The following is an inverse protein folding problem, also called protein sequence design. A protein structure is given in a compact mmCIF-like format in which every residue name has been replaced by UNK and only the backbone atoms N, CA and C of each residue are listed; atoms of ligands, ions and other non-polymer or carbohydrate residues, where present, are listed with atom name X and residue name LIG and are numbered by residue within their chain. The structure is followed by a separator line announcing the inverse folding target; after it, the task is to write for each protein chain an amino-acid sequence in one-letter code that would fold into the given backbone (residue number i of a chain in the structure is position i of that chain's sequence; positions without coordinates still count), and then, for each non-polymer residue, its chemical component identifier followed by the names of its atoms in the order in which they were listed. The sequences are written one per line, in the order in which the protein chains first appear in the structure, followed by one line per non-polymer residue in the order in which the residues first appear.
data_IF_913013518360
#
_entry.id   IF_913013518360
#
_cell.length_a   1.000
_cell.length_b   1.000
_cell.length_c   1.000
_cell.angle_alpha   90.00
_cell.angle_beta   90.00
_cell.angle_gamma   90.00
#
_symmetry.space_group_name_H-M   'P 1'
#
loop_
_entity.id
_entity.type
_entity.pdbx_description
1 polymer ?
#
# COMPACT_ATOMS: atom_id res chain seq x y z
N UNK A 1 4.19 8.04 15.76
CA UNK A 1 3.15 6.56 15.06
C UNK A 1 4.24 5.76 13.86
N UNK A 2 4.91 4.47 14.36
CA UNK A 2 5.62 3.92 13.49
C UNK A 2 5.04 3.14 12.03
N UNK A 3 4.80 4.31 11.14
CA UNK A 3 5.75 4.00 9.94
C UNK A 3 6.48 3.05 10.40
N UNK A 4 7.16 1.71 9.87
CA UNK A 4 7.90 0.42 10.15
C UNK A 4 8.75 1.32 11.18
N UNK A 5 8.77 0.54 12.42
CA UNK A 5 9.96 0.29 12.75
C UNK A 5 10.56 -1.29 12.73
N UNK A 6 12.05 -1.04 13.35
CA UNK A 6 12.52 -2.04 13.38
C UNK A 6 13.20 -2.04 15.04
N UNK A 7 13.58 -2.70 15.64
CA UNK A 7 14.45 -2.72 17.07
C UNK A 7 15.83 -2.35 16.99
N UNK A 8 16.40 -2.52 16.01
CA UNK A 8 17.92 -2.26 15.59
C UNK A 8 17.94 -1.86 14.36
N UNK A 9 17.86 -0.37 13.60
CA UNK A 9 18.09 -0.16 12.71
C UNK A 9 19.50 -0.09 11.99
N UNK A 10 20.85 -0.61 13.46
CA UNK A 10 22.04 -0.64 12.98
C UNK A 10 22.44 -2.27 12.16
N UNK A 11 21.38 -2.75 12.24
CA UNK A 11 21.39 -4.20 11.72
C UNK A 11 20.90 -4.33 10.31
N UNK A 12 20.49 -3.26 9.66
CA UNK A 12 19.72 -3.48 8.41
C UNK A 12 21.01 -2.99 7.31
N UNK A 13 20.44 -3.92 6.17
CA UNK A 13 21.60 -3.38 4.90
C UNK A 13 21.27 -1.79 4.64
N UNK A 14 22.59 -1.54 3.80
CA UNK A 14 22.42 0.10 4.20
C UNK A 14 22.49 0.02 2.13
N UNK A 15 21.63 0.88 1.38
CA UNK A 15 21.49 1.47 0.68
C UNK A 15 22.50 2.31 -0.01
N UNK A 16 23.63 1.80 -0.92
CA UNK A 16 24.57 2.83 -1.44
C UNK A 16 24.06 4.40 -1.47
N UNK A 17 24.92 5.57 -1.37
CA UNK A 17 25.31 6.58 -1.43
C UNK A 17 24.60 7.16 -3.21
N UNK A 18 24.28 8.42 -3.24
CA UNK A 18 23.51 8.55 -4.23
C UNK A 18 24.88 8.43 -5.30
N UNK A 19 25.24 7.95 -6.20
CA UNK A 19 26.26 7.97 -7.25
C UNK A 19 26.20 9.17 -8.31
N UNK A 20 27.32 9.66 -8.82
CA UNK A 20 27.53 10.97 -9.22
C UNK A 20 26.92 11.06 -10.56
N UNK A 21 26.41 9.48 -11.41
CA UNK A 21 25.43 9.44 -12.32
C UNK A 21 24.02 9.44 -11.96
N UNK A 22 24.19 9.60 -11.46
CA UNK A 22 22.57 9.73 -10.38
C UNK A 22 21.90 10.65 -11.05
N UNK A 23 20.84 10.46 -11.66
CA UNK A 23 19.71 11.37 -12.41
C UNK A 23 18.84 11.97 -11.34
N UNK A 24 18.90 13.78 -11.01
CA UNK A 24 18.00 14.04 -9.70
C UNK A 24 16.68 14.32 -10.55
N UNK A 25 15.45 14.00 -10.30
CA UNK A 25 14.14 13.91 -10.50
C UNK A 25 13.58 15.40 -9.60
N UNK A 26 12.91 16.19 -10.69
CA UNK A 26 12.73 17.32 -10.10
C UNK A 26 11.60 16.78 -9.91
N UNK A 27 10.80 17.44 -8.79
CA UNK A 27 9.12 17.54 -8.85
C UNK A 27 8.35 18.27 -9.95
N UNK A 28 7.56 17.55 -10.59
CA UNK A 28 6.66 18.09 -11.47
C UNK A 28 5.14 19.18 -10.94
N UNK A 29 4.61 18.08 -9.88
CA UNK A 29 3.87 19.23 -9.40
C UNK A 29 3.81 18.37 -7.87
N UNK A 30 2.53 19.41 -7.03
CA UNK A 30 2.44 19.14 -5.83
C UNK A 30 0.74 18.98 -5.66
N UNK A 31 0.11 18.30 -4.99
CA UNK A 31 -1.36 18.31 -5.29
C UNK A 31 -1.96 18.01 -3.79
N UNK A 32 -2.66 18.66 -3.32
CA UNK A 32 -3.64 18.02 -1.95
C UNK A 32 -4.41 17.46 -2.43
N UNK A 33 -4.49 16.13 -1.10
CA UNK A 33 -5.27 15.51 -1.77
C UNK A 33 -6.76 15.68 -0.42
N UNK A 34 -7.44 15.97 -1.57
CA UNK A 34 -9.19 15.72 -1.09
C UNK A 34 -9.45 14.97 0.15
N UNK A 35 -10.20 15.35 1.07
CA UNK A 35 -10.91 14.15 1.65
C UNK A 35 -12.11 13.76 1.25
N UNK A 36 -12.23 12.63 1.48
CA UNK A 36 -13.55 12.27 1.21
C UNK A 36 -13.94 10.74 1.73
N UNK A 37 -15.28 10.04 1.31
CA UNK A 37 -15.47 8.83 1.60
C UNK A 37 -15.58 7.62 1.44
N UNK A 38 -15.78 6.46 1.62
CA UNK A 38 -15.64 5.48 1.14
C UNK A 38 -16.36 3.79 1.51
N UNK A 39 -17.11 3.23 0.85
CA UNK A 39 -17.80 2.04 1.50
C UNK A 39 -18.99 2.82 2.10
N UNK A 40 -19.11 2.20 3.57
CA UNK A 40 -20.12 2.77 4.83
C UNK A 40 -19.56 3.56 5.31
N UNK A 41 -18.67 4.89 4.64
CA UNK A 41 -18.59 5.86 5.61
C UNK A 41 -16.87 5.57 5.79
N UNK A 42 -16.33 5.26 5.46
CA UNK A 42 -14.55 5.16 5.86
C UNK A 42 -14.21 6.34 5.09
N UNK A 43 -13.35 7.07 6.04
CA UNK A 43 -12.63 8.59 5.19
C UNK A 43 -11.50 7.97 4.64
N UNK A 44 -11.40 8.81 3.80
CA UNK A 44 -9.95 8.76 2.90
C UNK A 44 -9.88 10.18 2.55
N UNK A 45 -8.40 10.08 2.29
CA UNK A 45 -7.73 11.27 1.46
C UNK A 45 -7.08 10.56 0.02
N UNK A 46 -7.71 11.56 -1.43
CA UNK A 46 -7.52 10.93 -2.64
C UNK A 46 -6.43 11.56 -3.26
N UNK A 47 -5.21 10.90 -3.10
CA UNK A 47 -4.57 11.32 -3.72
C UNK A 47 -4.01 11.66 -5.02
N UNK A 48 -4.77 11.01 -5.87
CA UNK A 48 -4.23 11.20 -7.60
C UNK A 48 -5.76 11.85 -7.97
N UNK A 49 -6.65 12.44 -7.12
CA UNK A 49 -7.88 13.64 -7.94
C UNK A 49 -7.05 14.97 -7.76
N UNK A 50 -7.19 15.12 -9.11
CA UNK A 50 -6.81 16.96 -9.63
C UNK A 50 -5.27 16.31 -10.67
N UNK A 51 -4.75 15.22 -10.36
CA UNK A 51 -3.32 15.08 -11.53
C UNK A 51 -4.00 14.73 -12.70
N UNK A 52 -2.72 15.23 -13.56
CA UNK A 52 -2.89 14.14 -15.06
C UNK A 52 -2.51 12.87 -15.03
N UNK A 53 -3.82 12.19 -15.45
CA UNK A 53 -3.29 11.08 -15.24
C UNK A 53 -2.46 10.30 -16.47
N UNK A 54 -2.02 11.12 -17.06
CA UNK A 54 -1.06 10.77 -18.21
C UNK A 54 0.31 10.38 -17.22
N UNK A 55 0.62 11.16 -16.37
CA UNK A 55 2.07 11.34 -15.72
C UNK A 55 1.38 10.17 -14.36
N UNK A 56 0.45 9.57 -14.79
CA UNK A 56 0.31 8.48 -13.42
C UNK A 56 -0.02 6.75 -13.84
N UNK A 57 0.07 6.46 -14.96
CA UNK A 57 0.13 5.48 -15.87
C UNK A 57 1.63 4.57 -14.70
N UNK A 58 1.00 3.34 -13.93
CA UNK A 58 0.58 2.80 -14.61
C UNK A 58 -0.78 2.59 -13.36
N UNK A 59 -0.77 3.56 -12.77
CA UNK A 59 -1.41 4.07 -11.53
C UNK A 59 -2.71 4.66 -11.78
N UNK A 60 -3.91 4.09 -11.28
CA UNK A 60 -5.22 4.51 -11.68
C UNK A 60 -5.91 5.08 -10.43
N UNK A 61 -5.27 5.28 -9.64
CA UNK A 61 -6.23 5.55 -8.29
C UNK A 61 -5.62 4.90 -6.76
N UNK A 62 -5.54 5.79 -6.03
CA UNK A 62 -4.60 6.17 -4.16
C UNK A 62 -5.62 6.66 -3.43
N UNK A 63 -6.02 6.18 -2.96
CA UNK A 63 -6.93 6.49 -1.27
C UNK A 63 -5.83 6.22 -0.06
N UNK A 64 -5.30 7.54 0.17
CA UNK A 64 -5.12 7.09 1.92
C UNK A 64 -6.23 6.71 2.86
N UNK A 65 -6.28 5.93 3.83
CA UNK A 65 -7.44 5.22 4.81
C UNK A 65 -6.80 5.78 5.98
N UNK A 66 -7.66 6.59 6.64
CA UNK A 66 -7.62 7.01 7.84
C UNK A 66 -6.03 8.26 7.86
N UNK A 67 -5.70 8.45 8.99
CA UNK A 67 -5.40 8.04 10.27
C UNK A 67 -6.52 8.20 10.99
N UNK A 68 -7.30 7.16 11.57
CA UNK A 68 -8.40 7.53 12.28
C UNK A 68 -8.38 6.37 13.53
N UNK A 69 -8.36 7.02 14.93
CA UNK A 69 -8.84 6.05 15.74
C UNK A 69 -10.23 5.66 16.03
N UNK A 70 -10.50 4.53 15.91
CA UNK A 70 -12.36 4.56 15.76
C UNK A 70 -12.59 3.98 17.22
N UNK A 71 -14.05 4.91 18.02
CA UNK A 71 -14.21 4.55 19.30
C UNK A 71 -14.97 2.77 19.05
N UNK A 72 -15.44 2.13 20.11
CA UNK A 72 -15.85 1.20 19.92
C UNK A 72 -17.12 1.15 19.20
N UNK A 73 -17.35 0.33 17.94
CA UNK A 73 -18.48 0.03 17.12
C UNK A 73 -18.56 1.05 16.00
N UNK A 74 -17.54 1.76 15.88
CA UNK A 74 -17.29 2.76 14.59
C UNK A 74 -16.81 2.32 13.72
N UNK A 75 -15.97 1.12 13.55
CA UNK A 75 -15.02 0.64 12.39
C UNK A 75 -16.53 0.03 11.73
N UNK A 76 -16.21 0.45 10.33
CA UNK A 76 -16.63 0.20 9.25
C UNK A 76 -16.13 -0.46 8.27
N UNK A 77 -16.77 -1.26 7.61
CA UNK A 77 -16.22 -2.02 5.98
C UNK A 77 -16.94 -1.08 4.85
N UNK A 78 -16.91 -2.38 3.72
CA UNK A 78 -17.16 -1.75 2.40
C UNK A 78 -18.38 -3.20 2.50
N UNK A 79 -19.44 -2.91 1.65
CA UNK A 79 -20.68 -3.87 0.87
C UNK A 79 -19.34 -4.35 0.12
N UNK A 80 -20.00 -5.93 -0.19
CA UNK A 80 -19.81 -6.49 -1.31
C UNK A 80 -19.85 -5.92 -2.83
N UNK A 81 -18.41 -5.68 -3.78
CA UNK A 81 -18.32 -4.99 -4.74
C UNK A 81 -17.42 -5.51 -5.71
N UNK A 82 -17.47 -5.23 -7.17
CA UNK A 82 -16.82 -5.81 -8.43
C UNK A 82 -15.78 -4.96 -8.49
N UNK A 83 -14.74 -5.88 -9.03
CA UNK A 83 -13.60 -4.98 -9.44
C UNK A 83 -13.02 -5.86 -10.91
N UNK A 84 -12.44 -5.44 -11.72
CA UNK A 84 -12.10 -6.10 -13.09
C UNK A 84 -10.82 -4.96 -14.20
N UNK A 85 -10.16 -5.71 -14.63
CA UNK A 85 -9.07 -5.23 -15.36
C UNK A 85 -7.76 -4.35 -14.72
N UNK A 86 -7.52 -4.71 -13.59
CA UNK A 86 -6.86 -4.09 -12.95
C UNK A 86 -6.81 -4.70 -11.66
N UNK A 87 -5.32 -4.32 -10.79
CA UNK A 87 -5.44 -5.12 -9.14
C UNK A 87 -5.16 -4.10 -8.27
N UNK A 88 -5.98 -4.27 -7.58
CA UNK A 88 -5.69 -3.70 -5.97
C UNK A 88 -4.86 -3.86 -4.90
N UNK A 89 -4.09 -2.75 -4.52
CA UNK A 89 -2.95 -2.93 -3.23
C UNK A 89 -3.32 -2.22 -2.17
N UNK A 90 -3.82 -3.30 -1.35
CA UNK A 90 -3.97 -2.71 0.35
C UNK A 90 -2.75 -2.81 1.20
N UNK A 91 -2.36 -2.03 1.66
CA UNK A 91 -0.96 -1.36 2.18
C UNK A 91 -1.66 -0.71 3.88
N UNK A 92 -1.90 -1.75 4.93
CA UNK A 92 -1.78 -1.59 6.28
C UNK A 92 -0.62 -0.71 6.86
N UNK A 93 -0.49 0.25 7.35
CA UNK A 93 0.53 0.85 8.11
C UNK A 93 0.48 0.48 9.98
N UNK A 94 -1.21 0.80 10.11
CA UNK A 94 -1.58 0.77 11.21
C UNK A 94 -3.50 -0.23 11.46
N UNK A 95 -3.37 -0.96 12.22
CA UNK A 95 -4.74 -1.77 12.47
C UNK A 95 -4.47 -2.76 11.77
N UNK A 96 -6.09 -3.15 11.71
CA UNK A 96 -6.25 -4.95 11.43
C UNK A 96 -7.02 -4.69 10.00
N UNK A 97 -7.42 -5.62 9.01
CA UNK A 97 -8.28 -5.27 8.34
C UNK A 97 -8.90 -7.08 7.78
N UNK A 98 -10.07 -7.44 7.58
CA UNK A 98 -10.33 -8.95 7.19
C UNK A 98 -11.05 -8.59 5.24
N UNK A 99 -10.47 -9.65 4.56
CA UNK A 99 -11.31 -9.77 3.36
C UNK A 99 -11.94 -11.06 2.82
N UNK A 100 -12.76 -10.93 1.89
CA UNK A 100 -12.86 -12.51 1.10
C UNK A 100 -13.31 -12.14 0.12
N UNK A 101 -13.47 -13.27 -1.03
CA UNK A 101 -13.84 -13.10 -2.71
C UNK A 101 -14.32 -14.16 -2.62
N UNK A 102 -15.31 -13.90 -4.19
CA UNK A 102 -16.13 -14.88 -4.69
C UNK A 102 -15.21 -16.74 -5.18
N UNK A 103 -13.89 -16.17 -4.96
CA UNK A 103 -13.27 -16.93 -6.24
C UNK A 103 -12.15 -17.75 -4.96
N UNK A 104 -12.78 -17.86 -3.34
CA UNK A 104 -12.49 -18.31 -2.31
C UNK A 104 -11.11 -17.94 -1.91
N UNK A 105 -10.54 -16.91 -2.07
CA UNK A 105 -9.66 -16.39 -1.64
C UNK A 105 -9.95 -15.74 -0.17
N UNK A 106 -9.07 -14.21 0.53
CA UNK A 106 -9.70 -14.07 1.19
C UNK A 106 -8.48 -14.32 2.86
N UNK A 107 -8.58 -13.22 3.46
CA UNK A 107 -7.66 -13.35 4.70
C UNK A 107 -7.68 -12.14 5.91
N UNK A 108 -6.55 -12.25 6.54
CA UNK A 108 -6.40 -10.83 7.32
C UNK A 108 -5.13 -10.47 7.47
N UNK A 109 -5.10 -8.94 6.69
CA UNK A 109 -4.10 -8.31 7.01
C UNK A 109 -3.79 -7.21 8.46
N UNK A 110 -2.55 -6.84 8.54
CA UNK A 110 -1.98 -6.49 9.63
C UNK A 110 -1.28 -5.47 9.26
N UNK A 111 -0.26 -5.08 10.58
CA UNK A 111 -0.09 -4.00 10.87
C UNK A 111 1.39 -4.52 9.28
N UNK A 112 1.94 -3.69 8.51
CA UNK A 112 3.15 -3.66 7.47
C UNK A 112 2.96 -4.86 6.42
N UNK A 113 1.81 -5.68 6.64
CA UNK A 113 1.33 -6.77 5.81
C UNK A 113 0.53 -5.58 4.35
N UNK A 114 0.65 -6.56 3.42
CA UNK A 114 0.40 -5.77 1.86
C UNK A 114 -0.73 -6.93 0.92
N UNK A 115 -2.11 -6.76 0.85
CA UNK A 115 -2.96 -7.53 0.58
C UNK A 115 -2.39 -6.98 -1.48
N UNK A 116 -2.24 -7.99 -2.29
CA UNK A 116 -2.13 -7.70 -3.49
C UNK A 116 -3.03 -8.40 -4.32
N UNK A 117 -4.25 -7.67 -4.49
CA UNK A 117 -5.36 -8.90 -5.64
C UNK A 117 -5.17 -8.24 -6.94
N UNK A 118 -5.05 -9.37 -7.51
CA UNK A 118 -5.42 -9.22 -9.29
C UNK A 118 -6.49 -9.05 -9.79
N UNK A 119 -7.32 -8.33 -10.29
CA UNK A 119 -8.88 -8.72 -10.10
C UNK A 119 -9.21 -8.80 -11.70
N UNK A 120 -8.12 -8.98 -12.42
CA UNK A 120 -8.20 -10.00 -13.95
C UNK A 120 -9.34 -9.65 -14.70
N UNK A 121 -10.29 -11.02 -14.92
CA UNK A 121 -11.42 -11.06 -15.92
C UNK A 121 -12.46 -10.75 -15.06
N UNK A 122 -12.22 -10.70 -13.54
CA UNK A 122 -13.15 -10.04 -12.35
C UNK A 122 -13.31 -10.90 -11.47
N UNK A 123 -14.13 -10.22 -10.21
CA UNK A 123 -14.39 -11.06 -8.96
C UNK A 123 -15.60 -9.71 -8.16
N UNK A 124 -15.79 -10.44 -7.13
CA UNK A 124 -16.50 -9.63 -5.92
C UNK A 124 -15.79 -10.32 -5.04
N UNK A 125 -15.23 -8.79 -4.05
CA UNK A 125 -14.91 -9.07 -2.54
C UNK A 125 -15.61 -7.90 -1.39
N UNK A 126 -14.94 -8.04 -0.59
CA UNK A 126 -15.61 -7.33 0.78
C UNK A 126 -13.99 -7.22 1.71
N UNK A 127 -14.02 -5.86 2.04
CA UNK A 127 -13.37 -5.39 3.02
C UNK A 127 -13.76 -4.91 4.03
N UNK A 128 -13.38 -5.40 5.13
CA UNK A 128 -13.92 -5.44 6.51
C UNK A 128 -13.38 -4.98 7.93
N UNK A 129 -13.38 -4.36 9.03
CA UNK A 129 -12.76 -4.80 10.34
C UNK A 129 -13.13 -5.51 10.50
N UNK A 130 -12.39 -6.72 11.26
CA UNK A 130 -12.90 -7.56 12.19
C UNK A 130 -13.47 -7.77 13.13
N UNK A 131 -14.34 -8.36 13.78
CA UNK A 131 -15.24 -8.38 14.62
C UNK A 131 -14.98 -7.83 16.13
N UNK A 132 -13.31 -8.36 16.59
CA UNK A 132 -12.32 -7.53 17.54
C UNK A 132 -12.08 -6.53 17.57
N UNK A 133 -11.82 -5.73 16.66
CA UNK A 133 -11.73 -4.27 16.12
C UNK A 133 -13.37 -3.43 16.42
N UNK A 134 -14.24 -3.87 15.62
CA UNK A 134 -15.83 -3.38 15.90
C UNK A 134 -16.00 -3.06 17.55
N UNK A 135 -15.80 -3.94 18.12
CA UNK A 135 -15.94 -4.87 19.77
C UNK A 135 -15.40 -3.51 20.78
N UNK A 136 -13.84 -3.59 20.27
CA UNK A 136 -12.54 -2.41 21.27
C UNK A 136 -12.29 -0.92 20.19
N UNK A 137 -12.66 -0.55 18.77
CA UNK A 137 -12.28 0.38 18.45
C UNK A 137 -10.91 0.04 18.39
N UNK A 138 -9.82 0.73 17.84
CA UNK A 138 -8.66 1.02 17.23
C UNK A 138 -8.46 2.27 16.21
N UNK A 139 -6.59 2.18 16.08
CA UNK A 139 -5.83 3.02 15.23
C UNK A 139 -6.28 1.91 13.39
N UNK A 140 -6.92 2.72 12.61
CA UNK A 140 -7.10 2.27 11.20
C UNK A 140 -6.14 3.39 10.24
N UNK A 141 -4.89 2.87 9.77
CA UNK A 141 -3.91 4.11 8.88
C UNK A 141 -3.89 3.27 7.61
N UNK A 142 -3.96 3.38 6.57
CA UNK A 142 -3.39 2.47 4.97
C UNK A 142 -3.53 3.35 4.12
N UNK A 143 -3.33 2.59 2.60
CA UNK A 143 -3.01 2.90 1.14
C UNK A 143 -3.88 2.00 0.72
N UNK A 144 -5.10 2.08 0.14
CA UNK A 144 -5.15 1.48 -1.45
C UNK A 144 -5.23 2.10 -2.69
N UNK A 145 -3.98 1.63 -3.67
CA UNK A 145 -3.72 1.92 -4.50
C UNK A 145 -4.26 0.71 -5.59
N UNK A 146 -4.65 1.37 -6.69
CA UNK A 146 -4.86 0.74 -8.11
C UNK A 146 -4.06 0.48 -8.88
N UNK A 147 -3.75 -0.36 -9.59
CA UNK A 147 -2.37 -0.67 -10.90
C UNK A 147 -2.62 -1.20 -11.89
N UNK A 148 -2.94 -0.75 -12.39
CA UNK A 148 -3.49 -0.94 -14.28
C UNK A 148 -3.18 -2.11 -14.89
N UNK A 149 -3.66 -2.96 -15.48
CA UNK A 149 -2.77 -4.09 -16.27
C UNK A 149 -2.76 -3.64 -17.51
N UNK A 150 -1.56 -4.19 -17.92
CA UNK A 150 -1.71 -4.39 -19.65
C UNK A 150 -2.80 -4.84 -20.37
N UNK A 151 -3.31 -4.57 -21.23
CA UNK A 151 -3.83 -4.81 -22.29
C UNK A 151 -3.87 -5.93 -22.47
N UNK A 152 -2.84 -7.07 -22.68
CA UNK A 152 -3.25 -8.23 -22.72
C UNK A 152 -3.17 -8.87 -21.40
N UNK A 153 -3.09 -8.86 -20.60
CA UNK A 153 -3.53 -9.08 -19.09
C UNK A 153 -4.60 -8.96 -18.64
N UNK A 154 -5.72 -8.09 -18.45
CA UNK A 154 -7.08 -7.48 -18.08
C UNK A 154 -7.90 -8.65 -17.91
N UNK A 155 -7.48 -10.10 -18.91
CA UNK A 155 -8.46 -10.89 -18.33
C UNK A 155 -7.81 -12.38 -17.96
N UNK A 156 -6.95 -12.19 -17.18
CA UNK A 156 -6.30 -13.10 -16.37
C UNK A 156 -6.86 -13.62 -15.23
N UNK A 157 -7.11 -14.83 -14.57
CA UNK A 157 -7.74 -15.44 -13.58
C UNK A 157 -7.34 -14.50 -12.47
N UNK A 158 -8.59 -14.19 -11.72
CA UNK A 158 -8.24 -13.03 -10.17
C UNK A 158 -7.18 -14.44 -9.25
N UNK A 159 -6.20 -13.51 -8.76
CA UNK A 159 -5.71 -14.09 -7.48
C UNK A 159 -4.93 -13.36 -6.88
N UNK A 160 -4.47 -13.72 -5.58
CA UNK A 160 -3.92 -13.02 -4.21
C UNK A 160 -2.70 -12.90 -4.46
N UNK A 161 -1.88 -12.22 -3.61
CA UNK A 161 -0.76 -12.40 -3.28
C UNK A 161 -0.94 -11.92 -1.93
N UNK A 162 -0.54 -12.46 -0.43
CA UNK A 162 -0.47 -12.29 0.72
C UNK A 162 0.85 -11.65 1.19
N UNK A 163 1.40 -10.57 1.27
CA UNK A 163 2.65 -9.83 1.32
C UNK A 163 2.33 -9.68 3.42
N UNK A 164 3.54 -10.65 3.49
CA UNK A 164 3.45 -10.34 5.21
C UNK A 164 4.61 -9.44 4.87
N UNK A 165 4.43 -8.18 5.91
CA UNK A 165 5.38 -7.51 6.50
C UNK A 165 6.88 -8.02 6.72
N UNK A 166 6.93 -9.10 7.57
CA UNK A 166 8.48 -9.93 7.82
C UNK A 166 8.69 -10.33 6.42
N UNK A 167 8.41 -10.97 5.43
CA UNK A 167 9.11 -11.00 4.06
C UNK A 167 9.50 -9.98 3.20
N UNK A 168 9.03 -8.38 3.42
CA UNK A 168 9.36 -7.57 3.05
C UNK A 168 11.21 -7.15 3.33
N UNK A 169 11.93 -6.70 3.03
CA UNK A 169 13.42 -6.16 2.30
C UNK A 169 12.99 -4.87 3.20
N UNK A 170 13.74 -5.06 4.41
CA UNK A 170 13.89 -3.72 5.58
C UNK A 170 15.35 -3.26 5.19
N UNK A 171 15.82 -1.74 5.22
CA UNK A 171 16.63 -1.27 4.35
C UNK A 171 16.77 0.07 5.04
N UNK A 172 17.86 0.53 5.54
CA UNK A 172 18.42 1.80 5.74
C UNK A 172 19.44 2.97 4.65
N UNK A 173 19.09 3.99 4.94
CA UNK A 173 19.77 5.38 4.51
C UNK A 173 21.36 5.04 4.96
N UNK A 174 22.60 4.83 4.13
CA UNK A 174 24.11 5.25 4.84
C UNK A 174 24.13 5.53 6.01
N UNK A 175 23.56 7.08 6.24
CA UNK A 175 23.38 7.37 7.66
C UNK A 175 22.31 6.96 8.58
N UNK A 176 21.76 6.13 8.27
CA UNK A 176 20.37 5.85 9.17
C UNK A 176 19.30 6.14 9.41
N UNK A 177 19.57 7.95 9.06
CA UNK A 177 18.17 8.72 8.81
C UNK A 177 17.11 8.02 8.42
N UNK A 178 16.95 7.30 7.39
CA UNK A 178 15.74 6.94 6.63
C UNK A 178 15.49 5.14 7.34
N UNK A 179 14.44 4.38 7.05
CA UNK A 179 13.82 3.44 7.29
C UNK A 179 13.40 3.30 6.08
N UNK A 180 13.21 2.22 5.15
CA UNK A 180 12.79 2.00 3.77
C UNK A 180 12.34 0.22 3.56
N UNK A 181 11.10 0.24 3.87
CA UNK A 181 10.09 -1.06 3.66
C UNK A 181 10.02 -1.42 1.98
N UNK A 182 10.91 -2.52 1.04
CA UNK A 182 10.87 -2.74 0.03
C UNK A 182 9.27 -4.08 -0.54
N UNK A 183 8.27 -3.09 -0.90
CA UNK A 183 7.04 -3.94 -0.97
C UNK A 183 6.70 -4.77 -2.15
N UNK A 184 7.25 -4.00 -3.42
CA UNK A 184 7.49 -4.72 -4.50
C UNK A 184 8.59 -3.95 -5.23
N UNK A 185 8.89 -4.62 -6.30
CA UNK A 185 10.13 -3.74 -7.34
C UNK A 185 11.91 -4.40 -5.94
N UNK A 186 12.22 -3.42 -6.80
CA UNK A 186 13.86 -3.63 -6.55
C UNK A 186 14.78 -2.22 -6.05
N UNK A 187 15.00 -2.13 -5.27
CA UNK A 187 16.01 -1.08 -4.08
C UNK A 187 17.32 -1.06 -3.57
N UNK A 188 18.48 -1.04 -5.23
CA UNK A 188 19.51 -1.80 -4.82
C UNK A 188 20.44 -2.91 -4.42
N UNK A 189 19.54 -3.72 -5.19
CA UNK A 189 19.56 -5.47 -5.82
C UNK A 189 18.51 -5.85 -4.73
N UNK A 190 17.63 -5.43 -3.34
CA UNK A 190 17.33 -5.65 -2.34
C UNK A 190 14.99 -5.94 -3.08
N UNK A 191 15.11 -7.53 -3.12
CA UNK A 191 13.59 -7.41 -4.01
C UNK A 191 12.72 -7.37 -2.79
N UNK A 192 11.53 -6.34 -2.90
CA UNK A 192 10.56 -6.86 -2.59
C UNK A 192 9.72 -8.12 -2.69
N UNK A 193 8.77 -8.44 -1.62
CA UNK A 193 8.39 -10.28 -2.20
C UNK A 193 6.71 -9.70 -3.49
N UNK A 194 6.55 -8.68 -3.28
CA UNK A 194 5.22 -8.14 -4.35
C UNK A 194 5.96 -8.38 -6.13
N UNK A 195 4.89 -9.76 -6.54
CA UNK A 195 5.37 -9.51 -7.64
C UNK A 195 4.37 -8.18 -9.02
N UNK A 196 5.03 -8.19 -9.93
CA UNK A 196 3.85 -7.11 -10.56
C UNK A 196 3.93 -7.32 -12.39
N UNK A 197 2.79 -7.48 -12.69
CA UNK A 197 2.49 -7.26 -14.52
C UNK A 197 3.39 -6.20 -14.95
N UNK A 198 3.26 -5.11 -14.58
CA UNK A 198 4.54 -3.85 -15.04
C UNK A 198 5.24 -3.85 -14.00
N UNK A 199 6.99 -3.31 -15.00
CA UNK A 199 7.72 -2.56 -14.11
C UNK A 199 7.54 -1.74 -13.01
N UNK A 200 7.69 -1.87 -11.70
CA UNK A 200 7.19 -0.60 -10.74
C UNK A 200 8.03 -0.73 -9.34
N UNK A 201 8.09 -0.12 -8.41
CA UNK A 201 8.74 -0.60 -7.22
C UNK A 201 7.66 0.49 -5.92
N UNK A 202 6.96 -0.36 -5.39
CA UNK A 202 5.84 0.31 -3.94
C UNK A 202 6.98 -0.14 -2.93
N UNK A 203 7.73 1.43 -2.42
CA UNK A 203 8.21 1.27 -1.11
C UNK A 203 7.40 2.17 0.29
N UNK A 204 7.73 1.67 1.21
CA UNK A 204 7.72 2.64 2.31
C UNK A 204 8.42 3.16 3.18
N UNK A 205 8.69 4.56 3.22
CA UNK A 205 10.17 4.95 3.82
C UNK A 205 9.51 5.98 5.31
N UNK A 206 10.40 6.32 6.41
CA UNK A 206 9.80 6.35 7.38
C UNK A 206 11.25 7.28 7.50
N UNK A 207 10.95 8.44 7.66
CA UNK A 207 12.32 9.37 7.26
C UNK A 207 12.43 9.93 8.63
N UNK A 208 13.25 10.21 9.42
CA UNK A 208 14.02 11.28 10.76
C UNK A 208 13.80 12.43 10.48
N UNK A 209 13.73 13.41 11.48
CA UNK A 209 13.68 14.43 10.87
C UNK A 209 14.74 15.28 10.68
N UNK A 210 15.35 16.09 10.02
CA UNK A 210 16.52 16.09 8.95
C UNK A 210 16.96 15.05 8.64
N UNK A 211 16.75 14.18 8.19
CA UNK A 211 17.48 13.18 7.41
C UNK A 211 16.80 13.20 5.94
N UNK A 212 17.91 12.91 4.68
CA UNK A 212 17.60 12.88 3.28
C UNK A 212 17.43 11.58 3.00
N UNK A 213 16.83 11.16 1.89
CA UNK A 213 16.85 10.17 1.20
C UNK A 213 16.72 10.17 -0.19
#
# INVERSE_FOLDING_TARGET
MPAVTVDDITTLPRIPDVGPAAVNRRVRSVITAPSGFEGEGFPVRRAFQGADLRDLDPFVHMDQMGEVDYAPGEPKGTSWHPHRGFETVTYIMDGTFEHADTHGGGGVISNGDTQWMTAGSGLLHIERPPESLVASGGLFHGVQLWVNLPASQKAVSPRYQDLRGSESALLATPDGGALIRVIAGDLAGHKGPGSTYTPMAMMHATISPAATL
#
